data_IF_562731725131
#
_entry.id   IF_562731725131
#
_cell.length_a   1.000
_cell.length_b   1.000
_cell.length_c   1.000
_cell.angle_alpha   90.00
_cell.angle_beta   90.00
_cell.angle_gamma   90.00
#
_symmetry.space_group_name_H-M   'P 1'
#
loop_
_entity.id
_entity.type
_entity.pdbx_description
1 polymer ?
#
# COMPACT_ATOMS: atom_id res chain seq x y z
N UNK A 1 -6.84 5.06 6.33
CA UNK A 1 -6.32 3.27 7.17
C UNK A 1 -5.46 3.48 7.90
N UNK A 2 -4.18 4.11 7.47
CA UNK A 2 -2.89 3.79 7.89
C UNK A 2 -2.77 4.01 10.02
N UNK A 3 -3.15 5.17 10.20
CA UNK A 3 -3.58 5.60 11.46
C UNK A 3 -3.83 4.12 12.36
N UNK A 4 -4.96 3.21 12.27
CA UNK A 4 -5.01 2.15 12.35
C UNK A 4 -3.82 1.29 13.72
N UNK A 5 -2.73 1.13 12.24
CA UNK A 5 -1.63 0.51 13.01
C UNK A 5 -0.89 1.39 13.45
N UNK A 6 -0.50 2.38 12.87
CA UNK A 6 0.50 3.51 14.04
C UNK A 6 0.38 3.18 15.40
N UNK A 7 -0.92 3.87 15.67
CA UNK A 7 -1.45 4.07 17.03
C UNK A 7 -1.06 3.04 17.72
N UNK A 8 -1.61 1.92 17.26
CA UNK A 8 -1.27 -0.06 17.79
C UNK A 8 0.12 0.12 17.92
N UNK A 9 0.92 0.29 16.77
CA UNK A 9 2.18 -0.14 16.54
C UNK A 9 3.20 1.05 17.93
N UNK A 10 2.77 2.28 17.65
CA UNK A 10 3.62 3.22 18.76
C UNK A 10 2.93 3.01 20.43
N UNK A 11 1.60 2.81 20.70
CA UNK A 11 1.59 2.25 21.76
C UNK A 11 2.38 1.21 22.13
N UNK A 12 2.60 0.18 22.21
CA UNK A 12 3.09 -1.03 22.10
C UNK A 12 5.16 -0.68 22.26
N UNK A 13 5.60 0.02 20.94
CA UNK A 13 6.69 0.59 21.61
C UNK A 13 7.35 1.01 22.57
N UNK A 14 6.21 2.34 23.05
CA UNK A 14 6.19 3.20 24.27
C UNK A 14 6.03 2.22 25.47
N UNK A 15 4.85 1.58 25.09
CA UNK A 15 5.07 0.22 26.77
C UNK A 15 6.29 -1.34 26.96
N UNK A 16 6.97 -0.76 25.52
CA UNK A 16 7.87 -1.74 25.78
C UNK A 16 9.56 -0.80 26.05
N UNK A 17 9.03 0.87 26.53
CA UNK A 17 10.50 1.41 26.67
C UNK A 17 11.33 1.86 25.62
N UNK A 18 10.82 2.04 24.44
CA UNK A 18 11.44 2.24 22.98
C UNK A 18 11.28 3.83 23.35
N UNK A 19 12.37 4.87 22.29
CA UNK A 19 12.52 6.19 22.58
C UNK A 19 12.07 6.46 21.20
N UNK A 20 12.88 5.53 19.78
CA UNK A 20 12.55 6.11 18.94
C UNK A 20 12.06 4.77 18.13
N UNK A 21 11.26 5.39 16.77
CA UNK A 21 10.51 4.54 15.65
C UNK A 21 11.28 5.03 14.54
N UNK A 22 12.08 3.98 13.61
CA UNK A 22 12.32 4.22 12.48
C UNK A 22 11.21 3.58 11.59
N UNK A 23 11.10 4.27 10.57
CA UNK A 23 10.38 3.88 9.05
C UNK A 23 10.33 4.21 8.06
N UNK A 24 9.68 3.61 6.98
CA UNK A 24 9.83 4.00 5.42
C UNK A 24 8.24 4.49 5.12
N UNK A 25 9.09 5.63 4.16
CA UNK A 25 7.54 5.61 3.32
C UNK A 25 6.97 5.53 2.11
N UNK A 26 6.25 5.17 1.59
CA UNK A 26 6.76 5.08 -0.30
C UNK A 26 6.03 6.77 -0.17
N UNK A 27 4.47 6.96 -0.85
CA UNK A 27 3.93 8.03 -0.68
C UNK A 27 4.03 9.47 0.01
N UNK A 28 4.69 8.69 1.24
CA UNK A 28 4.17 9.31 2.67
C UNK A 28 3.15 9.52 3.71
N UNK A 29 1.96 8.85 3.18
CA UNK A 29 0.84 8.48 4.22
C UNK A 29 1.13 7.73 5.15
N UNK A 30 1.96 6.50 5.35
CA UNK A 30 2.49 6.14 6.80
C UNK A 30 3.52 6.72 7.12
N UNK A 31 4.01 7.47 6.67
CA UNK A 31 5.41 8.59 7.20
C UNK A 31 4.72 9.38 8.18
N UNK A 32 3.75 9.61 7.45
CA UNK A 32 2.32 11.16 8.16
C UNK A 32 1.72 10.03 9.39
N UNK A 33 1.21 8.91 9.42
CA UNK A 33 0.23 8.08 10.45
C UNK A 33 1.45 8.25 11.29
N UNK A 34 2.46 7.51 11.25
CA UNK A 34 3.34 7.45 12.34
C UNK A 34 4.15 8.33 12.99
N UNK A 35 4.25 9.50 12.10
CA UNK A 35 5.02 11.07 13.11
C UNK A 35 3.20 11.53 13.48
N UNK A 36 1.89 11.75 13.64
CA UNK A 36 1.29 11.57 14.02
C UNK A 36 1.24 10.57 15.87
N UNK A 37 1.45 9.32 15.25
CA UNK A 37 1.00 8.85 16.55
C UNK A 37 2.44 8.61 17.75
N UNK A 38 3.46 8.92 16.78
CA UNK A 38 4.68 9.45 17.49
C UNK A 38 4.73 10.49 18.57
N UNK A 39 3.92 11.55 18.00
CA UNK A 39 3.84 12.87 18.66
C UNK A 39 2.61 12.47 19.99
N UNK A 40 1.76 11.66 19.35
CA UNK A 40 0.51 11.10 20.33
C UNK A 40 1.30 10.38 21.36
N UNK A 41 2.20 9.79 21.58
CA UNK A 41 2.98 9.05 22.97
C UNK A 41 4.44 9.31 22.96
N UNK A 42 4.89 10.48 22.43
CA UNK A 42 6.10 10.96 22.71
C UNK A 42 7.02 10.14 22.46
N UNK A 43 7.00 9.69 21.71
CA UNK A 43 8.30 8.89 20.72
C UNK A 43 8.81 9.91 19.82
N UNK A 44 10.53 9.56 20.00
CA UNK A 44 10.77 10.35 18.30
C UNK A 44 10.42 9.93 17.02
N UNK A 45 10.15 10.04 16.23
CA UNK A 45 9.98 9.31 14.68
C UNK A 45 11.12 9.66 13.75
N UNK A 46 11.48 8.91 12.64
CA UNK A 46 12.45 9.33 11.97
C UNK A 46 12.28 8.39 10.48
N UNK A 47 11.93 8.81 9.66
CA UNK A 47 11.36 8.54 7.96
C UNK A 47 12.27 8.46 6.93
N UNK A 48 12.58 7.63 6.54
CA UNK A 48 12.72 7.23 5.22
C UNK A 48 12.02 7.52 3.91
N UNK A 49 11.94 8.35 3.02
CA UNK A 49 10.50 8.75 2.45
C UNK A 49 11.34 8.50 0.73
N UNK A 50 10.73 7.57 -0.24
CA UNK A 50 11.23 7.04 -1.48
C UNK A 50 11.19 8.52 -2.15
N UNK A 51 12.67 9.06 -2.98
CA UNK A 51 13.15 10.01 -3.17
C UNK A 51 11.81 10.63 -4.55
N UNK A 52 11.85 9.82 -5.15
CA UNK A 52 10.81 10.14 -6.27
C UNK A 52 9.53 10.48 -6.01
N UNK A 53 8.92 10.05 -4.48
CA UNK A 53 8.08 10.77 -3.86
C UNK A 53 8.08 12.17 -3.30
N UNK A 54 9.26 12.06 -2.21
CA UNK A 54 9.86 13.49 -1.51
C UNK A 54 9.72 14.26 -2.49
N UNK A 55 10.04 14.20 -3.90
CA UNK A 55 9.99 15.40 -4.14
C UNK A 55 8.43 15.68 -4.90
N UNK A 56 8.00 14.72 -5.82
CA UNK A 56 5.95 14.40 -5.93
C UNK A 56 5.63 15.39 -4.81
N UNK A 57 5.65 15.21 -3.57
CA UNK A 57 4.79 15.28 -2.64
C UNK A 57 5.04 16.09 -1.38
N UNK A 58 5.26 17.25 -1.71
CA UNK A 58 5.98 17.95 -0.50
C UNK A 58 5.24 18.24 0.67
N UNK A 59 4.26 18.71 0.72
CA UNK A 59 3.39 18.70 1.60
C UNK A 59 2.57 17.33 2.72
N UNK A 60 3.15 16.32 1.95
CA UNK A 60 3.23 15.15 3.28
C UNK A 60 4.67 15.25 3.89
N UNK A 61 5.42 15.63 3.47
CA UNK A 61 6.70 15.85 3.80
C UNK A 61 6.64 17.07 4.81
N UNK A 62 6.07 18.28 5.13
CA UNK A 62 5.86 19.85 5.58
C UNK A 62 4.64 18.46 6.64
N UNK A 63 4.15 17.97 6.55
CA UNK A 63 3.14 17.09 7.99
C UNK A 63 3.80 16.85 8.34
N UNK A 64 4.63 15.59 7.96
CA UNK A 64 5.63 15.13 9.13
C UNK A 64 6.03 15.79 10.00
N UNK A 65 6.49 16.34 9.16
CA UNK A 65 7.87 17.54 10.11
C UNK A 65 7.32 18.52 11.36
N UNK A 66 5.72 18.86 10.84
CA UNK A 66 5.36 20.25 11.66
C UNK A 66 4.45 19.07 12.85
N UNK A 67 4.45 17.51 12.96
CA UNK A 67 3.97 16.26 13.71
C UNK A 67 5.61 15.89 14.78
N UNK A 68 6.35 17.21 13.92
CA UNK A 68 7.93 16.58 15.09
C UNK A 68 8.68 15.42 14.05
N UNK A 69 8.09 14.88 13.22
CA UNK A 69 9.08 14.17 12.38
C UNK A 69 9.98 14.04 11.44
N UNK A 70 11.47 13.58 11.95
CA UNK A 70 12.61 13.63 10.87
C UNK A 70 12.78 12.96 9.32
N UNK A 71 12.56 13.88 8.14
CA UNK A 71 12.09 13.12 6.99
C UNK A 71 13.74 13.21 6.37
N UNK A 72 13.72 11.64 5.72
CA UNK A 72 14.97 11.73 5.03
C UNK A 72 14.73 11.34 3.39
N UNK A 73 14.86 11.99 2.37
CA UNK A 73 15.03 10.89 1.26
C UNK A 73 15.65 9.77 0.81
N UNK A 74 14.86 8.59 0.52
CA UNK A 74 15.47 7.41 0.60
C UNK A 74 16.05 7.33 -0.95
N UNK A 75 17.26 6.55 -1.52
CA UNK A 75 18.06 6.47 -0.89
C UNK A 75 19.01 8.18 0.01
N UNK A 76 19.68 7.94 0.67
CA UNK A 76 20.19 9.02 2.04
C UNK A 76 22.09 8.37 2.01
N UNK A 77 22.21 9.66 2.61
CA UNK A 77 23.63 9.56 3.48
C UNK A 77 23.81 9.20 4.64
N UNK A 78 22.64 8.78 5.23
CA UNK A 78 22.28 8.26 6.63
C UNK A 78 22.82 6.80 7.20
N UNK A 79 22.66 6.17 6.51
CA UNK A 79 22.70 4.60 6.51
C UNK A 79 24.02 3.75 5.26
N UNK A 80 24.61 3.08 5.87
CA UNK A 80 25.15 2.61 4.83
C UNK A 80 24.74 2.17 3.44
N UNK A 81 22.95 1.13 3.76
CA UNK A 81 22.39 0.65 2.41
C UNK A 81 22.40 1.76 1.21
N UNK A 82 22.09 3.20 2.22
CA UNK A 82 21.51 4.67 1.17
C UNK A 82 22.89 5.31 0.60
N UNK A 83 24.04 4.95 1.16
CA UNK A 83 25.05 5.44 0.41
C UNK A 83 25.82 4.64 -0.50
N UNK A 84 25.59 3.48 -0.43
CA UNK A 84 25.86 2.58 -1.46
C UNK A 84 25.00 2.27 -2.80
N UNK A 85 23.88 2.46 -2.56
CA UNK A 85 22.79 2.90 -3.46
C UNK A 85 22.99 3.99 -4.08
N UNK A 86 23.53 5.37 -3.61
CA UNK A 86 23.71 6.93 -4.21
C UNK A 86 25.55 6.40 -5.31
N UNK A 87 26.15 5.33 -4.32
CA UNK A 87 27.48 5.56 -4.81
C UNK A 87 27.45 4.59 -6.15
N UNK A 88 26.65 3.31 -6.28
CA UNK A 88 25.89 2.28 -7.46
C UNK A 88 25.41 3.11 -8.57
N UNK A 89 24.45 4.10 -8.10
CA UNK A 89 23.63 5.61 -9.43
C UNK A 89 23.07 6.46 -8.35
N UNK A 90 24.03 7.87 -8.55
CA UNK A 90 23.56 9.10 -7.85
C UNK A 90 22.39 9.59 -8.32
N UNK A 91 21.07 9.11 -9.03
CA UNK A 91 20.52 9.27 -9.30
C UNK A 91 19.19 8.57 -9.38
N UNK A 92 19.89 7.41 -8.17
CA UNK A 92 18.61 6.70 -7.88
C UNK A 92 17.47 7.44 -7.71
N UNK A 93 16.02 7.23 -7.24
CA UNK A 93 15.12 7.61 -7.46
C UNK A 93 14.46 6.76 -5.93
N UNK A 94 15.12 6.09 -5.77
CA UNK A 94 14.51 4.68 -4.64
C UNK A 94 13.27 4.37 -4.93
N UNK A 95 13.50 2.82 -3.97
CA UNK A 95 12.07 2.23 -3.75
C UNK A 95 11.49 2.36 -2.63
N UNK A 96 10.83 1.58 -1.98
CA UNK A 96 10.02 0.91 -1.02
C UNK A 96 10.98 -0.04 0.18
N UNK A 97 11.76 -1.10 -0.97
CA UNK A 97 12.47 -1.69 -0.39
C UNK A 97 13.67 -1.41 0.05
N UNK A 98 14.27 -0.06 -0.91
CA UNK A 98 15.39 0.17 -0.33
C UNK A 98 15.01 1.03 1.26
N UNK A 99 14.17 2.20 0.83
CA UNK A 99 13.72 2.70 2.23
C UNK A 99 13.10 2.02 3.36
N UNK A 100 13.31 0.51 3.31
CA UNK A 100 12.87 -0.24 4.28
C UNK A 100 14.69 -0.83 4.76
N UNK A 101 14.97 -1.35 4.05
CA UNK A 101 16.34 -1.39 4.29
C UNK A 101 17.05 -0.30 5.57
N UNK A 102 17.05 1.11 4.88
CA UNK A 102 17.64 2.46 5.96
C UNK A 102 17.07 2.28 6.70
N UNK A 103 16.26 2.23 7.03
CA UNK A 103 14.91 1.98 8.06
C UNK A 103 15.57 0.53 8.98
N UNK A 104 15.50 -0.16 8.77
CA UNK A 104 16.04 -1.22 9.47
C UNK A 104 17.18 -1.31 9.87
N UNK A 105 17.94 -0.97 9.26
CA UNK A 105 19.38 -0.88 9.50
C UNK A 105 19.99 0.31 10.68
N UNK A 106 19.47 1.56 10.61
CA UNK A 106 19.12 2.47 11.83
C UNK A 106 18.49 1.59 12.59
N UNK A 107 17.22 1.00 12.82
CA UNK A 107 17.24 0.41 13.78
C UNK A 107 17.74 -1.01 14.74
N UNK A 108 18.29 -1.65 13.99
CA UNK A 108 18.94 -2.62 14.45
C UNK A 108 20.59 -1.82 14.98
N UNK A 109 20.65 -0.65 14.42
CA UNK A 109 22.53 0.23 15.25
C UNK A 109 21.74 0.56 16.29
N UNK A 110 21.00 0.27 17.07
CA UNK A 110 20.49 1.13 18.08
C UNK A 110 19.31 0.22 19.17
N UNK A 111 19.98 0.16 20.47
CA UNK A 111 19.17 -0.71 21.10
C UNK A 111 17.90 0.21 22.12
N UNK A 112 17.72 1.76 22.05
CA UNK A 112 16.30 2.04 21.98
C UNK A 112 15.37 2.49 20.81
N UNK A 113 15.97 1.92 19.65
CA UNK A 113 15.19 1.93 18.90
C UNK A 113 14.28 0.98 18.07
N UNK A 114 13.49 1.08 17.66
CA UNK A 114 12.55 -0.30 16.54
C UNK A 114 11.84 0.05 15.16
N UNK A 115 12.08 -0.41 14.31
CA UNK A 115 11.03 -0.86 13.33
C UNK A 115 9.89 -0.52 13.44
N UNK A 116 9.11 0.18 12.64
CA UNK A 116 7.71 -0.11 12.26
C UNK A 116 7.72 -0.12 10.88
N UNK A 117 6.41 -0.71 10.41
CA UNK A 117 6.11 -1.07 9.10
C UNK A 117 4.63 -1.37 8.55
N UNK A 118 4.59 -0.09 7.85
CA UNK A 118 2.89 -0.14 7.33
C UNK A 118 1.92 -0.92 6.62
N UNK A 119 2.41 -1.59 6.46
CA UNK A 119 1.74 -2.80 5.45
C UNK A 119 2.18 -4.08 5.51
N UNK A 120 2.00 -5.22 4.43
CA UNK A 120 2.75 -6.50 4.47
C UNK A 120 2.56 -7.33 5.64
N UNK A 121 2.82 -6.55 6.68
CA UNK A 121 3.03 -7.59 7.66
C UNK A 121 1.61 -8.13 8.59
N UNK A 122 1.32 -9.52 8.89
CA UNK A 122 0.26 -10.27 9.95
C UNK A 122 0.04 -8.92 10.66
N UNK A 123 0.10 -8.59 11.88
CA UNK A 123 0.05 -7.57 12.55
C UNK A 123 -1.07 -6.33 11.70
N UNK A 124 -0.23 -5.90 11.35
CA UNK A 124 -0.73 -4.92 10.09
C UNK A 124 -1.86 -4.85 9.50
N UNK A 125 -2.12 -6.31 9.06
CA UNK A 125 -3.59 -6.47 8.59
C UNK A 125 -4.66 -7.15 9.30
N UNK A 126 -4.08 -7.42 10.92
CA UNK A 126 -5.03 -7.36 11.71
C UNK A 126 -5.51 -6.17 12.23
N UNK A 127 -4.44 -5.23 12.28
CA UNK A 127 -4.96 -3.87 12.94
C UNK A 127 -5.88 -3.19 11.53
N UNK A 128 -6.04 -3.40 10.78
CA UNK A 128 -6.76 -2.83 9.37
C UNK A 128 -8.01 -3.40 9.52
N UNK A 129 -8.24 -4.71 9.96
CA UNK A 129 -9.71 -5.69 10.20
C UNK A 129 -10.67 -5.04 10.40
N UNK A 130 -10.50 -3.99 11.61
CA UNK A 130 -11.02 -2.78 11.73
C UNK A 130 -12.36 -2.27 11.24
N UNK A 131 -11.61 -1.77 10.06
CA UNK A 131 -12.56 -1.08 8.33
C UNK A 131 -13.56 -2.45 8.18
N UNK A 132 -13.55 -3.69 7.84
CA UNK A 132 -14.24 -4.29 7.37
C UNK A 132 -15.07 -4.79 8.63
N UNK A 133 -14.79 -4.87 10.15
CA UNK A 133 -15.90 -4.74 10.94
C UNK A 133 -16.86 -3.98 11.34
N UNK A 134 -16.55 -2.70 10.98
CA UNK A 134 -17.34 -1.46 11.26
C UNK A 134 -18.37 -1.74 9.40
N UNK A 135 -17.60 -1.88 8.60
CA UNK A 135 -18.43 -1.99 7.50
C UNK A 135 -19.63 -3.09 7.54
N UNK A 136 -19.33 -4.14 8.31
CA UNK A 136 -20.31 -5.30 8.15
C UNK A 136 -21.62 -4.45 8.84
N UNK A 137 -20.97 -3.73 10.54
CA UNK A 137 -22.13 -3.02 11.37
C UNK A 137 -22.99 -2.16 10.39
N UNK A 138 -22.36 -1.08 9.72
CA UNK A 138 -22.98 -0.68 8.69
C UNK A 138 -24.09 -0.48 7.91
N UNK A 139 -23.63 -1.99 7.07
CA UNK A 139 -24.21 -2.51 6.38
C UNK A 139 -25.61 -3.57 7.00
N UNK A 140 -25.21 -4.06 8.14
CA UNK A 140 -26.57 -4.53 9.05
C UNK A 140 -27.32 -3.46 9.12
N UNK A 141 -26.85 -1.85 9.35
CA UNK A 141 -27.86 -0.66 9.85
C UNK A 141 -28.23 -0.68 8.31
N UNK A 142 -27.92 -0.58 7.46
CA UNK A 142 -28.53 -0.39 6.52
C UNK A 142 -29.38 -1.09 5.67
N UNK A 143 -29.62 -2.57 6.39
CA UNK A 143 -30.09 -3.76 5.79
C UNK A 143 -29.83 -4.26 4.72
N UNK A 144 -28.72 -3.84 4.25
CA UNK A 144 -27.98 -4.09 2.67
C UNK A 144 -26.78 -5.43 3.47
N UNK A 145 -26.29 -6.14 2.48
CA UNK A 145 -25.26 -6.75 2.10
C UNK A 145 -24.06 -6.59 0.71
N UNK A 146 -22.70 -6.05 0.61
CA UNK A 146 -21.91 -6.39 -0.59
C UNK A 146 -22.10 -7.51 -1.24
N UNK A 147 -22.29 -7.26 -2.74
CA UNK A 147 -22.41 -8.63 -3.59
C UNK A 147 -20.52 -8.78 -3.94
N UNK A 148 -19.69 -7.44 -4.03
CA UNK A 148 -18.72 -7.26 -4.28
C UNK A 148 -17.94 -5.84 -3.88
N UNK A 149 -16.59 -6.68 -3.20
CA UNK A 149 -15.66 -5.29 -2.78
C UNK A 149 -14.36 -5.38 -3.55
N UNK A 150 -14.04 -4.08 -3.77
CA UNK A 150 -12.97 -3.63 -4.29
C UNK A 150 -12.07 -3.08 -3.92
N UNK A 151 -10.76 -3.18 -3.51
CA UNK A 151 -10.34 -2.49 -2.50
C UNK A 151 -8.47 -2.09 -3.41
N UNK A 152 -8.23 -1.12 -3.45
CA UNK A 152 -5.95 -0.81 -3.49
C UNK A 152 -5.33 -1.95 -2.87
N UNK A 153 -4.57 -2.71 -3.33
CA UNK A 153 -3.59 -3.33 -3.04
C UNK A 153 -2.03 -3.27 -3.49
N UNK A 154 -1.06 -2.43 -3.06
CA UNK A 154 0.06 -2.38 -2.81
C UNK A 154 0.76 -3.65 -2.44
N UNK A 155 0.99 -3.66 -0.92
CA UNK A 155 1.38 -4.48 -0.02
C UNK A 155 0.19 -5.06 1.00
N UNK A 156 -0.92 -4.94 0.65
CA UNK A 156 -1.94 -5.52 0.91
C UNK A 156 -2.98 -5.07 2.30
N UNK A 157 -2.67 -4.06 2.61
CA UNK A 157 -2.91 -3.73 4.01
C UNK A 157 -4.85 -2.74 3.87
N UNK A 158 -4.60 -2.24 3.01
CA UNK A 158 -5.91 -1.38 2.55
C UNK A 158 -6.94 -2.75 2.11
N UNK A 159 -6.74 -3.57 1.54
CA UNK A 159 -6.90 -4.73 1.13
C UNK A 159 -7.61 -5.79 2.00
N UNK A 160 -6.42 -5.98 2.84
CA UNK A 160 -6.85 -7.05 4.01
C UNK A 160 -7.70 -6.37 4.98
N UNK A 161 -7.80 -4.92 5.49
CA UNK A 161 -8.62 -4.26 6.10
C UNK A 161 -10.06 -4.57 5.98
N UNK A 162 -10.71 -4.35 4.70
CA UNK A 162 -11.43 -4.42 4.33
C UNK A 162 -12.52 -6.17 3.85
N UNK A 163 -11.31 -6.30 3.67
CA UNK A 163 -12.11 -7.98 2.58
C UNK A 163 -11.73 -9.02 3.75
N UNK A 164 -10.34 -8.88 4.70
CA UNK A 164 -10.36 -10.33 5.67
C UNK A 164 -11.40 -10.66 6.89
N UNK A 165 -12.49 -9.63 7.51
CA UNK A 165 -13.83 -9.94 8.11
C UNK A 165 -14.76 -10.85 6.97
N UNK A 166 -15.00 -10.35 5.66
CA UNK A 166 -15.64 -10.99 4.45
C UNK A 166 -14.98 -12.14 4.31
N UNK A 167 -13.80 -12.60 4.11
CA UNK A 167 -13.15 -13.74 3.93
C UNK A 167 -13.67 -14.86 5.31
N UNK A 168 -13.61 -14.42 6.35
CA UNK A 168 -13.97 -15.09 7.54
C UNK A 168 -15.59 -15.44 7.42
N UNK A 169 -16.19 -14.83 6.64
CA UNK A 169 -17.92 -15.30 6.60
C UNK A 169 -18.02 -16.03 5.26
N UNK A 170 -17.02 -15.68 4.29
CA UNK A 170 -17.11 -16.64 2.91
C UNK A 170 -16.96 -17.77 3.73
N UNK A 171 -15.81 -18.19 4.43
CA UNK A 171 -15.30 -19.16 4.83
C UNK A 171 -16.43 -20.14 5.91
N UNK A 172 -17.31 -19.56 6.40
CA UNK A 172 -18.25 -19.97 7.03
C UNK A 172 -19.83 -20.33 6.40
N UNK A 173 -19.52 -20.06 5.48
CA UNK A 173 -20.85 -20.33 4.29
C UNK A 173 -21.37 -19.21 3.68
N UNK A 174 -20.80 -18.12 3.67
CA UNK A 174 -21.20 -16.89 3.54
C UNK A 174 -22.74 -16.29 4.58
N UNK A 175 -23.16 -15.07 4.34
CA UNK A 175 -23.91 -14.55 5.00
C UNK A 175 -25.29 -14.76 4.64
N UNK A 176 -26.36 -15.92 5.17
CA UNK A 176 -27.33 -16.56 4.69
C UNK A 176 -27.17 -17.35 2.97
N UNK A 177 -26.10 -17.87 2.99
CA UNK A 177 -25.60 -18.37 2.16
C UNK A 177 -25.02 -17.59 0.53
N UNK A 178 -25.12 -16.20 0.84
CA UNK A 178 -24.75 -15.25 -0.55
C UNK A 178 -22.70 -15.07 0.44
N UNK A 179 -21.97 -15.10 -0.93
CA UNK A 179 -20.93 -15.04 -0.77
C UNK A 179 -20.33 -13.72 -1.40
N UNK A 180 -19.19 -13.44 -0.89
CA UNK A 180 -18.76 -11.73 -1.29
C UNK A 180 -17.75 -11.63 -1.89
N UNK A 181 -17.59 -11.18 -3.03
CA UNK A 181 -16.64 -11.10 -4.56
C UNK A 181 -15.82 -10.46 -3.80
N UNK A 182 -14.47 -11.00 -3.62
CA UNK A 182 -13.84 -10.01 -2.95
C UNK A 182 -11.95 -9.65 -4.09
N UNK A 183 -12.29 -8.35 -4.73
CA UNK A 183 -11.37 -7.90 -5.72
C UNK A 183 -10.50 -7.18 -5.43
N UNK A 184 -9.16 -7.30 -5.09
CA UNK A 184 -7.87 -6.59 -5.17
C UNK A 184 -7.50 -5.82 -6.50
N UNK A 185 -7.09 -4.60 -6.22
CA UNK A 185 -7.16 -3.73 -7.28
C UNK A 185 -5.23 -3.05 -7.41
N UNK A 186 -4.45 -3.59 -8.26
CA UNK A 186 -3.13 -3.14 -8.50
C UNK A 186 -3.08 -2.28 -9.54
N UNK A 187 -1.59 -1.51 -9.91
CA UNK A 187 -1.45 -0.80 -10.97
C UNK A 187 -0.86 -1.93 -12.19
N UNK A 188 -0.70 -1.50 -13.00
CA UNK A 188 -0.79 -2.33 -14.21
C UNK A 188 0.93 -2.31 -14.76
N UNK A 189 1.48 -1.63 -13.96
CA UNK A 189 2.95 -1.28 -14.22
C UNK A 189 3.50 -2.05 -12.60
N UNK A 190 3.04 -2.25 -11.92
CA UNK A 190 3.77 -2.61 -11.09
C UNK A 190 2.21 -4.01 -9.81
N UNK A 191 2.10 -4.80 -11.05
CA UNK A 191 1.30 -6.06 -10.87
C UNK A 191 1.53 -7.45 -10.01
N UNK A 192 1.72 -6.63 -8.74
CA UNK A 192 2.95 -7.98 -7.90
C UNK A 192 1.42 -8.97 -7.88
N UNK A 193 0.24 -9.19 -7.62
CA UNK A 193 -0.63 -10.44 -7.73
C UNK A 193 -0.94 -11.08 -9.25
N UNK A 194 -1.21 -9.95 -10.32
CA UNK A 194 -2.02 -10.63 -11.22
C UNK A 194 -0.49 -11.46 -12.29
N UNK A 195 0.82 -11.11 -11.86
CA UNK A 195 1.58 -10.92 -12.90
C UNK A 195 3.48 -11.60 -12.08
N UNK A 196 3.27 -11.27 -10.95
CA UNK A 196 4.24 -12.16 -9.87
C UNK A 196 4.55 -13.25 -9.64
N UNK A 197 5.60 -13.82 -8.90
CA UNK A 197 5.48 -15.25 -8.85
C UNK A 197 5.47 -15.46 -7.41
N UNK A 198 4.74 -16.79 -6.99
CA UNK A 198 4.48 -17.34 -5.83
C UNK A 198 5.79 -17.48 -5.45
N UNK A 199 6.42 -17.61 -4.47
CA UNK A 199 7.60 -17.30 -4.21
C UNK A 199 8.25 -17.11 -2.56
N UNK A 200 9.21 -17.30 -1.87
CA UNK A 200 9.68 -16.78 -0.87
C UNK A 200 10.85 -15.80 -1.17
N UNK A 201 10.91 -14.43 -1.04
CA UNK A 201 11.21 -12.97 -0.99
C UNK A 201 11.88 -12.23 0.24
N UNK A 202 12.75 -11.38 -0.14
CA UNK A 202 12.72 -10.43 1.40
C UNK A 202 11.89 -9.01 1.50
N UNK A 203 11.54 -8.86 2.14
CA UNK A 203 10.31 -7.48 2.06
C UNK A 203 11.23 -6.26 1.82
N UNK A 204 12.15 -6.63 1.81
CA UNK A 204 13.43 -5.28 1.84
C UNK A 204 14.29 -5.63 0.76
N UNK A 205 15.39 -4.71 0.05
CA UNK A 205 16.00 -4.53 -1.19
C UNK A 205 17.34 -5.19 -0.66
N UNK A 206 17.86 -5.25 0.87
CA UNK A 206 19.54 -5.58 0.88
C UNK A 206 19.15 -7.09 1.77
N UNK A 207 17.79 -7.75 1.62
CA UNK A 207 17.76 -8.69 2.63
C UNK A 207 17.68 -8.93 4.28
N UNK A 208 17.63 -7.58 4.76
CA UNK A 208 17.40 -7.72 6.38
C UNK A 208 16.33 -7.73 7.21
N UNK A 209 15.37 -7.42 5.78
CA UNK A 209 14.04 -8.35 6.69
C UNK A 209 13.92 -10.09 6.30
N UNK A 210 12.93 -11.03 7.49
CA UNK A 210 12.97 -12.51 7.51
C UNK A 210 11.94 -12.64 5.51
N UNK A 211 12.69 -13.37 5.79
CA UNK A 211 12.02 -14.50 4.26
C UNK A 211 10.34 -14.35 4.28
N UNK A 212 9.69 -14.35 3.28
CA UNK A 212 8.30 -14.33 3.54
C UNK A 212 7.35 -15.15 2.17
N UNK A 213 6.91 -15.87 2.11
CA UNK A 213 6.19 -16.52 0.88
C UNK A 213 5.11 -15.77 0.78
N UNK A 214 5.03 -14.97 -0.49
CA UNK A 214 4.30 -14.30 -1.16
C UNK A 214 4.42 -14.38 -3.05
N UNK A 215 3.15 -13.46 -3.75
CA UNK A 215 3.48 -12.73 -4.96
C UNK A 215 4.23 -11.77 -5.24
N UNK A 216 5.38 -12.27 -5.76
CA UNK A 216 6.62 -10.70 -5.84
C UNK A 216 6.76 -10.77 -6.98
N UNK A 217 7.71 -9.37 -7.99
CA UNK A 217 8.18 -8.84 -8.44
C UNK A 217 9.84 -8.75 -8.29
N UNK A 218 10.20 -9.68 -7.00
CA UNK A 218 11.62 -9.88 -6.91
C UNK A 218 11.88 -8.51 -6.12
N UNK A 219 12.54 -8.56 -4.81
CA UNK A 219 13.01 -7.06 -3.86
C UNK A 219 13.79 -6.39 -4.57
N UNK A 220 14.61 -6.47 -5.24
CA UNK A 220 15.06 -5.54 -6.19
C UNK A 220 14.88 -4.60 -7.36
N UNK A 221 13.17 -5.17 -7.51
CA UNK A 221 12.86 -4.33 -8.22
C UNK A 221 11.62 -2.87 -8.34
N UNK A 222 12.19 -2.16 -8.97
CA UNK A 222 12.09 -0.47 -9.13
C UNK A 222 10.98 0.17 -9.42
N UNK A 223 9.82 -0.42 -9.32
CA UNK A 223 8.24 0.44 -9.62
C UNK A 223 8.67 1.40 -10.42
N UNK A 224 8.47 2.02 -11.63
CA UNK A 224 7.75 3.33 -12.35
C UNK A 224 7.22 4.24 -11.18
N UNK A 225 7.50 5.85 -11.32
CA UNK A 225 6.96 6.44 -11.02
C UNK A 225 5.93 7.37 -10.87
N UNK A 226 4.83 6.55 -10.84
CA UNK A 226 3.80 6.16 -11.09
C UNK A 226 2.76 7.10 -9.29
N UNK A 227 1.82 7.79 -10.23
CA UNK A 227 1.77 9.03 -8.21
C UNK A 227 0.31 7.95 -7.54
N UNK A 228 0.17 6.81 -7.40
CA UNK A 228 -0.39 5.69 -6.65
C UNK A 228 0.89 5.47 -5.92
N UNK A 229 1.71 6.14 -5.45
CA UNK A 229 3.19 6.02 -4.70
C UNK A 229 2.89 5.06 -3.80
N UNK A 230 1.90 5.11 -3.09
CA UNK A 230 1.92 3.78 -2.04
C UNK A 230 1.10 2.27 -2.57
N UNK A 231 1.04 2.13 -3.85
CA UNK A 231 1.05 1.11 -4.70
C UNK A 231 2.37 0.25 -5.20
N UNK A 232 3.37 1.06 -4.99
CA UNK A 232 4.83 1.22 -5.39
C UNK A 232 5.15 0.05 -4.86
N UNK A 233 5.05 -1.12 -4.43
CA UNK A 233 5.99 -2.48 -3.51
C UNK A 233 6.22 -3.68 -4.36
N UNK A 234 6.81 -4.29 -4.33
CA UNK A 234 7.68 -5.45 -5.08
C UNK A 234 6.49 -6.81 -4.73
N UNK A 235 6.32 -6.58 -3.56
CA UNK A 235 5.56 -7.59 -3.17
C UNK A 235 4.35 -7.67 -2.15
N UNK A 236 2.75 -8.73 -2.41
CA UNK A 236 2.30 -8.60 -1.76
C UNK A 236 2.33 -8.96 -0.40
N UNK A 237 1.37 -8.59 0.74
CA UNK A 237 1.12 -9.34 2.16
C UNK A 237 1.15 -10.71 1.88
N UNK A 238 1.82 -11.71 3.00
CA UNK A 238 1.93 -13.04 2.99
C UNK A 238 0.93 -13.59 3.15
N UNK A 239 -0.51 -13.07 3.80
CA UNK A 239 -1.48 -13.49 3.79
C UNK A 239 -2.81 -13.10 2.55
N UNK A 240 -2.49 -11.65 2.14
CA UNK A 240 -3.47 -11.50 0.54
C UNK A 240 -2.94 -12.67 -0.10
N UNK A 241 -1.20 -12.96 -0.81
CA UNK A 241 -0.96 -13.80 -1.49
C UNK A 241 -1.52 -15.14 -1.06
N UNK A 242 -1.41 -15.70 -0.02
CA UNK A 242 -2.07 -16.78 0.19
C UNK A 242 -3.69 -17.43 -0.12
N UNK A 243 -4.07 -16.28 0.36
CA UNK A 243 -5.66 -16.39 -0.02
C UNK A 243 -5.84 -16.26 -1.80
N UNK A 244 -4.78 -15.11 -2.28
CA UNK A 244 -5.34 -15.29 -4.07
C UNK A 244 -4.44 -16.39 -4.08
N UNK A 245 -3.54 -17.33 -3.88
CA UNK A 245 -3.41 -18.41 -4.04
C UNK A 245 -4.11 -19.95 -4.40
N UNK A 246 -4.92 -20.06 -3.23
CA UNK A 246 -5.99 -20.73 -3.17
C UNK A 246 -7.22 -20.68 -3.67
N UNK A 247 -7.22 -18.73 -4.46
CA UNK A 247 -8.32 -18.45 -5.05
C UNK A 247 -9.91 -18.11 -4.25
N UNK A 248 -9.09 -17.74 -2.98
CA UNK A 248 -10.46 -16.83 -2.29
C UNK A 248 -10.46 -15.59 -2.32
N UNK A 249 -9.47 -15.01 -3.35
CA UNK A 249 -10.05 -13.63 -3.38
C UNK A 249 -10.12 -13.45 -5.21
N UNK A 250 -9.71 -12.51 -5.87
CA UNK A 250 -9.68 -11.86 -7.21
C UNK A 250 -8.57 -10.80 -6.88
N UNK A 251 -7.53 -10.33 -8.30
CA UNK A 251 -7.18 -9.45 -8.35
C UNK A 251 -6.90 -9.35 -9.61
N UNK A 252 -7.46 -7.83 -10.04
CA UNK A 252 -7.23 -7.01 -11.54
C UNK A 252 -5.82 -5.73 -11.25
N UNK A 253 -5.51 -5.65 -12.43
CA UNK A 253 -3.95 -5.06 -12.49
C UNK A 253 -5.12 -3.68 -13.67
N UNK A 254 -4.82 -2.25 -13.38
CA UNK A 254 -5.49 -1.25 -13.87
C UNK A 254 -4.21 0.05 -14.49
N UNK A 255 -4.38 0.34 -15.40
CA UNK A 255 -3.24 1.68 -15.96
C UNK A 255 -3.65 2.90 -15.08
N UNK A 256 -3.09 3.83 -15.05
CA UNK A 256 -2.65 5.02 -14.73
C UNK A 256 -3.84 6.22 -15.09
N UNK A 257 -3.96 6.23 -16.33
CA UNK A 257 -4.84 6.81 -16.89
C UNK A 257 -6.50 6.29 -16.57
N UNK A 258 -6.48 5.58 -16.53
CA UNK A 258 -7.77 4.84 -16.39
C UNK A 258 -8.54 5.23 -14.88
N UNK A 259 -7.55 5.09 -13.94
CA UNK A 259 -7.61 5.43 -12.48
C UNK A 259 -7.65 6.73 -11.96
N UNK A 260 -7.06 7.37 -13.06
CA UNK A 260 -7.23 9.37 -13.01
C UNK A 260 -9.01 9.47 -13.03
N UNK A 261 -9.36 8.82 -14.57
CA UNK A 261 -10.52 9.20 -14.76
C UNK A 261 -11.81 8.57 -14.23
N UNK A 262 -11.33 7.46 -13.15
CA UNK A 262 -12.25 7.33 -12.73
C UNK A 262 -12.16 8.10 -11.11
N UNK A 263 -11.16 8.76 -10.69
CA UNK A 263 -11.22 9.34 -9.83
C UNK A 263 -11.91 10.87 -9.96
N UNK A 264 -11.51 11.66 -11.34
CA UNK A 264 -12.27 12.55 -11.39
C UNK A 264 -13.64 12.84 -12.03
N UNK A 265 -13.88 11.29 -12.70
CA UNK A 265 -15.84 11.05 -12.82
C UNK A 265 -16.38 10.74 -11.46
N UNK A 266 -15.36 10.57 -10.06
CA UNK A 266 -16.05 10.51 -8.95
C UNK A 266 -16.09 11.40 -8.05
N UNK A 267 -15.39 12.57 -8.34
CA UNK A 267 -15.04 13.61 -7.28
C UNK A 267 -16.14 14.64 -7.98
N UNK A 268 -16.85 14.83 -9.48
CA UNK A 268 -17.68 14.95 -9.77
C UNK A 268 -19.08 14.57 -9.19
N UNK A 269 -19.14 13.50 -9.28
CA UNK A 269 -20.15 12.64 -8.84
C UNK A 269 -20.59 13.26 -7.15
N UNK A 270 -19.66 13.43 -6.15
CA UNK A 270 -19.23 12.90 -5.18
C UNK A 270 -19.05 13.97 -3.75
N UNK A 271 -18.13 14.89 -4.83
CA UNK A 271 -17.58 16.08 -4.28
C UNK A 271 -16.33 15.92 -3.77
N UNK A 272 -16.03 14.57 -3.41
CA UNK A 272 -15.05 14.28 -2.91
C UNK A 272 -14.06 13.87 -3.94
N UNK A 273 -12.76 14.47 -3.61
CA UNK A 273 -11.21 14.31 -4.67
C UNK A 273 -10.37 12.93 -3.22
N UNK A 274 -10.33 11.84 -4.51
CA UNK A 274 -9.67 10.68 -3.90
C UNK A 274 -8.17 10.85 -4.08
N UNK A 275 -7.59 9.85 -2.85
CA UNK A 275 -5.92 9.51 -3.15
C UNK A 275 -6.19 8.97 -4.58
N UNK A 276 -4.58 8.69 -5.30
CA UNK A 276 -4.18 7.77 -6.33
C UNK A 276 -4.71 6.61 -6.15
N UNK A 277 -4.38 6.22 -5.00
CA UNK A 277 -4.22 4.79 -4.60
C UNK A 277 -6.10 4.23 -4.82
N UNK A 278 -6.75 5.18 -3.83
CA UNK A 278 -8.22 4.69 -3.95
C UNK A 278 -8.88 4.78 -5.06
N UNK A 279 -8.29 5.59 -6.54
CA UNK A 279 -8.94 5.41 -7.84
C UNK A 279 -9.02 4.19 -8.81
N UNK A 280 -7.89 3.28 -8.05
CA UNK A 280 -7.96 1.78 -8.51
C UNK A 280 -9.30 1.03 -7.97
N UNK A 281 -9.74 1.37 -6.94
CA UNK A 281 -10.98 0.72 -5.92
C UNK A 281 -11.96 1.39 -6.97
N UNK A 282 -12.12 2.59 -6.96
CA UNK A 282 -13.15 3.09 -7.77
C UNK A 282 -13.03 2.72 -9.37
N UNK A 283 -12.06 2.52 -10.03
CA UNK A 283 -12.02 2.01 -11.30
C UNK A 283 -12.97 0.83 -11.52
N UNK A 284 -12.41 -0.15 -10.57
CA UNK A 284 -13.26 -1.80 -10.63
C UNK A 284 -14.49 -1.40 -10.23
N UNK A 285 -14.57 -0.23 -9.35
CA UNK A 285 -16.36 -0.18 -8.89
C UNK A 285 -16.86 0.07 -10.05
N UNK A 286 -16.83 1.23 -10.75
CA UNK A 286 -17.09 2.04 -11.68
C UNK A 286 -17.30 0.55 -13.29
N UNK A 287 -16.45 0.27 -13.12
CA UNK A 287 -16.58 -1.11 -14.75
C UNK A 287 -17.54 -2.13 -14.56
N UNK A 288 -17.51 -2.68 -12.83
CA UNK A 288 -18.67 -3.27 -12.35
C UNK A 288 -20.25 -2.71 -12.64
N UNK A 289 -20.26 -1.78 -12.41
CA UNK A 289 -21.19 -0.85 -12.10
C UNK A 289 -21.65 -1.34 -13.59
N UNK A 290 -20.90 -0.61 -14.61
CA UNK A 290 -21.11 -0.73 -16.13
C UNK A 290 -21.56 -1.97 -16.93
N UNK A 291 -20.47 -2.94 -16.41
CA UNK A 291 -20.81 -4.38 -16.78
C UNK A 291 -22.88 -4.88 -16.06
N UNK A 292 -22.91 -4.64 -15.17
CA UNK A 292 -24.34 -4.20 -14.49
C UNK A 292 -25.54 -4.15 -15.32
N UNK A 293 -24.56 -2.66 -15.86
CA UNK A 293 -26.15 -1.85 -16.62
C UNK A 293 -25.91 -2.31 -17.89
N UNK A 294 -25.03 -3.64 -18.59
CA UNK A 294 -25.15 -4.16 -19.73
C UNK A 294 -26.02 -5.27 -19.36
N UNK A 295 -25.96 -6.04 -18.34
CA UNK A 295 -26.08 -7.42 -17.95
C UNK A 295 -27.25 -7.07 -17.62
N UNK A 296 -28.08 -5.84 -16.79
CA UNK A 296 -28.79 -6.00 -16.19
C UNK A 296 -29.30 -6.83 -14.73
N UNK A 297 -27.96 -6.50 -14.33
CA UNK A 297 -27.74 -7.56 -13.12
C UNK A 297 -27.69 -6.25 -11.68
N UNK A 298 -28.40 -6.67 -10.58
CA UNK A 298 -28.20 -6.00 -9.54
C UNK A 298 -27.58 -5.99 -8.72
N UNK A 299 -26.31 -5.28 -8.34
CA UNK A 299 -25.67 -6.01 -7.04
C UNK A 299 -25.48 -4.57 -6.45
N UNK A 300 -25.18 -4.73 -5.10
CA UNK A 300 -24.57 -3.91 -3.84
C UNK A 300 -23.26 -4.18 -4.26
N UNK A 301 -22.57 -2.85 -4.76
CA UNK A 301 -20.89 -2.96 -5.04
C UNK A 301 -20.30 -2.10 -4.04
N UNK A 302 -19.32 -2.29 -2.86
CA UNK A 302 -18.62 -2.07 -2.25
C UNK A 302 -17.22 -1.65 -2.80
N UNK A 303 -16.51 -0.32 -2.64
CA UNK A 303 -15.27 0.24 -2.45
C UNK A 303 -14.51 0.60 -1.27
N UNK A 304 -12.95 0.41 -1.35
CA UNK A 304 -12.71 1.37 -0.16
C UNK A 304 -11.65 2.53 -0.55
N UNK A 305 -12.64 3.62 0.29
CA UNK A 305 -12.06 5.05 0.07
C UNK A 305 -10.85 5.11 1.02
N UNK A 306 -9.75 5.03 0.92
CA UNK A 306 -8.70 4.68 1.68
C UNK A 306 -8.21 6.10 2.23
N UNK A 307 -8.52 7.32 1.48
CA UNK A 307 -7.51 8.29 1.10
C UNK A 307 -8.28 9.66 0.74
N UNK A 308 -8.03 10.76 1.35
CA UNK A 308 -8.17 11.84 0.03
C UNK A 308 -6.90 12.53 -0.69
N UNK A 309 -7.38 13.34 -1.99
CA UNK A 309 -6.13 13.63 -2.45
C UNK A 309 -5.87 15.01 -2.95
N UNK A 310 -5.94 15.80 -1.77
CA UNK A 310 -5.49 17.35 -1.28
C UNK A 310 -4.47 17.18 -1.28
N UNK A 311 -3.52 16.27 -0.70
CA UNK A 311 -2.06 16.06 -1.40
C UNK A 311 -1.51 15.71 -2.48
N UNK A 312 -2.47 15.18 -3.28
CA UNK A 312 -1.74 15.00 -4.49
C UNK A 312 -2.50 15.81 -5.82
N UNK A 313 -2.97 17.01 -5.56
CA UNK A 313 -3.28 17.96 -6.08
C UNK A 313 -2.46 17.75 -7.54
N UNK A 314 -1.28 18.00 -7.47
CA UNK A 314 -0.28 18.40 -8.60
C UNK A 314 -0.42 16.59 -9.35
N UNK A 315 -0.77 15.86 -8.82
CA UNK A 315 -1.12 14.55 -9.71
C UNK A 315 -2.10 14.79 -10.56
N UNK A 316 -3.38 15.15 -10.05
CA UNK A 316 -4.52 15.64 -10.97
C UNK A 316 -4.09 16.76 -11.71
N UNK A 317 -3.68 17.95 -11.33
CA UNK A 317 -2.85 19.22 -12.23
C UNK A 317 -2.38 18.42 -13.56
N UNK A 318 -1.54 17.55 -13.54
CA UNK A 318 -0.86 16.67 -14.45
C UNK A 318 -1.80 16.13 -15.44
N UNK A 319 -2.58 15.41 -14.47
CA UNK A 319 -3.71 14.16 -15.57
C UNK A 319 -4.88 15.31 -16.50
N UNK A 320 -4.68 16.52 -15.46
CA UNK A 320 -5.87 17.45 -16.38
C UNK A 320 -5.45 18.21 -17.43
N UNK A 321 -3.73 18.49 -17.23
CA UNK A 321 -2.92 18.99 -18.17
C UNK A 321 -2.51 17.88 -19.55
N UNK A 322 -2.70 16.51 -19.63
CA UNK A 322 -2.91 15.64 -20.34
C UNK A 322 -1.37 15.28 -20.34
N UNK A 323 -0.83 15.16 -19.52
CA UNK A 323 0.67 15.24 -18.93
C UNK A 323 0.64 13.70 -18.00
N UNK A 324 0.14 12.77 -17.86
CA UNK A 324 0.23 11.87 -17.29
C UNK A 324 -0.15 11.04 -18.20
N UNK A 325 1.32 9.84 -18.29
CA UNK A 325 1.26 8.31 -19.25
C UNK A 325 1.02 7.48 -18.38
N UNK A 326 0.67 6.80 -19.06
CA UNK A 326 0.29 4.81 -18.50
C UNK A 326 1.85 4.74 -18.99
N UNK A 327 2.40 3.65 -18.08
CA UNK A 327 3.23 2.85 -18.23
C UNK A 327 3.12 1.40 -18.28
N UNK A 328 4.10 0.93 -19.37
CA UNK A 328 3.97 -0.24 -20.09
C UNK A 328 4.67 -1.13 -18.70
N UNK A 329 3.99 -2.65 -18.69
CA UNK A 329 4.29 -3.36 -18.34
C UNK A 329 5.76 -3.93 -17.82
N UNK A 330 6.68 -3.94 -16.68
CA UNK A 330 7.92 -3.62 -16.84
C UNK A 330 8.48 -4.96 -17.00
N UNK A 331 8.09 -5.85 -18.09
CA UNK A 331 8.33 -7.62 -17.85
C UNK A 331 9.48 -7.56 -18.28
N UNK A 332 10.81 -6.89 -18.81
CA UNK A 332 12.37 -7.22 -18.48
C UNK A 332 12.13 -6.79 -17.40
N UNK A 333 12.53 -6.15 -16.65
CA UNK A 333 12.77 -5.53 -15.40
C UNK A 333 12.26 -6.76 -13.98
N UNK A 334 11.18 -7.32 -14.33
CA UNK A 334 10.30 -7.98 -13.50
C UNK A 334 11.24 -9.44 -13.71
N UNK A 335 11.40 -9.85 -14.72
CA UNK A 335 12.51 -11.25 -15.27
C UNK A 335 13.55 -11.27 -14.46
N UNK A 336 14.21 -10.18 -14.80
CA UNK A 336 15.74 -9.65 -14.20
C UNK A 336 15.53 -9.93 -12.59
N UNK A 337 14.64 -8.98 -11.89
CA UNK A 337 14.74 -9.05 -10.99
C UNK A 337 14.34 -10.25 -10.17
N UNK A 338 12.93 -11.57 -10.28
CA UNK A 338 13.32 -12.09 -10.43
C UNK A 338 14.26 -13.58 -10.56
N UNK A 339 15.40 -13.16 -11.31
CA UNK A 339 15.93 -14.44 -11.11
C UNK A 339 17.25 -13.95 -9.82
N UNK A 340 17.15 -13.15 -8.65
CA UNK A 340 17.65 -12.83 -7.48
C UNK A 340 16.88 -13.33 -6.41
N UNK A 341 15.37 -13.68 -6.76
CA UNK A 341 15.33 -14.58 -5.67
C UNK A 341 15.42 -15.45 -4.74
N UNK A 342 15.40 -15.41 -3.56
CA UNK A 342 16.46 -16.41 -2.42
C UNK A 342 16.00 -17.92 -2.64
N UNK A 343 16.88 -19.01 -2.80
CA UNK A 343 17.28 -19.94 -2.92
C UNK A 343 16.72 -20.53 -1.71
N UNK A 344 15.73 -21.17 -1.67
CA UNK A 344 15.35 -21.86 -0.27
C UNK A 344 15.34 -23.27 0.11
N UNK A 345 16.00 -24.27 -1.18
CA UNK A 345 15.67 -25.56 -0.89
C UNK A 345 14.67 -26.10 -1.56
#
# INVERSE_FOLDING_TARGET
HKPNTAVAQAYYNKQAGIKRITTETGAGQWGCSMALAGQMFGLEVRVYMVKVSYGQKPYRRSMMQTWGAEVFASPSNMTQTGRDALAADPNNQGSLGLAISEAVEEAASRADTNYALGSVLNHVALHQTIIGQECKKQFEMAGDWPDVIFAPCGGGSSFAGIAFPFVADNAAGGRNGKMVQLVAVEPSSCPSLTKGEYAYDFGDSSGFTPLMKMFTLGHDFMPPGIHAGGLRYHGASPLVSQLYHEGLIEAIAVPQLATFDAGVMFAHAEGIIPAPESNHAIRGAIDEALRCKETGEAKTILFNLTGHGHFDMASYDRYLAGELEDFDYPEAAIKESLKHLPNVG
#
